data_IF_290140654734
#
_entry.id   IF_290140654734
#
_cell.length_a   1.000
_cell.length_b   1.000
_cell.length_c   1.000
_cell.angle_alpha   90.00
_cell.angle_beta   90.00
_cell.angle_gamma   90.00
#
_symmetry.space_group_name_H-M   'P 1'
#
loop_
_entity.id
_entity.type
_entity.pdbx_description
1 polymer ?
#
# COMPACT_ATOMS: atom_id res chain seq x y z
N UNK A 1 11.57 -33.43 51.23
CA UNK A 1 11.65 -31.48 50.69
C UNK A 1 12.78 -31.38 49.80
N UNK A 2 12.36 -32.03 48.40
CA UNK A 2 12.86 -31.64 47.30
C UNK A 2 12.37 -30.47 46.23
N UNK A 3 13.83 -29.52 46.38
CA UNK A 3 13.11 -28.08 45.61
C UNK A 3 13.47 -28.36 43.89
N UNK A 4 12.26 -28.50 43.30
CA UNK A 4 12.92 -28.61 41.94
C UNK A 4 12.66 -27.04 41.26
N UNK A 5 14.50 -26.76 40.79
CA UNK A 5 14.27 -25.76 40.26
C UNK A 5 13.99 -25.84 38.64
N UNK A 6 12.69 -24.38 38.42
CA UNK A 6 12.50 -24.22 37.05
C UNK A 6 13.42 -23.77 36.10
N UNK A 7 14.05 -24.13 35.01
CA UNK A 7 14.60 -23.87 34.39
C UNK A 7 13.98 -22.65 33.17
N UNK A 8 14.69 -21.54 33.18
CA UNK A 8 14.33 -20.36 31.79
C UNK A 8 14.78 -20.95 30.95
N UNK A 9 13.94 -21.31 29.92
CA UNK A 9 14.11 -21.31 28.22
C UNK A 9 14.47 -19.88 27.46
N UNK A 10 15.06 -19.19 27.69
CA UNK A 10 15.27 -17.84 27.12
C UNK A 10 15.91 -18.52 25.93
N UNK A 11 14.84 -18.50 24.91
CA UNK A 11 15.67 -18.82 23.19
C UNK A 11 15.77 -17.93 22.29
N UNK A 12 16.63 -16.88 22.75
CA UNK A 12 17.02 -15.75 21.82
C UNK A 12 17.63 -16.74 19.96
N UNK A 13 16.49 -16.74 19.33
CA UNK A 13 16.64 -16.92 18.07
C UNK A 13 17.66 -15.64 17.56
N UNK A 14 18.89 -15.61 17.17
CA UNK A 14 19.16 -14.55 16.43
C UNK A 14 18.79 -14.59 15.21
N UNK A 15 18.20 -13.38 15.12
CA UNK A 15 17.98 -13.06 13.78
C UNK A 15 19.29 -12.98 12.65
N UNK A 16 19.50 -13.86 11.39
CA UNK A 16 20.54 -13.70 10.97
C UNK A 16 20.06 -12.47 9.70
N UNK A 17 20.90 -11.74 10.06
CA UNK A 17 20.55 -10.42 9.09
C UNK A 17 21.85 -10.74 7.89
N UNK A 18 20.76 -10.68 6.70
CA UNK A 18 20.94 -10.98 5.35
C UNK A 18 21.46 -9.36 5.32
N UNK A 19 23.18 -9.75 4.90
CA UNK A 19 24.01 -8.53 4.60
C UNK A 19 22.88 -8.20 2.88
N UNK A 20 22.05 -7.41 3.00
CA UNK A 20 21.85 -6.78 2.17
C UNK A 20 20.48 -5.38 2.95
N UNK A 21 20.96 -3.89 2.85
CA UNK A 21 19.94 -3.11 3.50
C UNK A 21 18.15 -3.16 3.23
N UNK A 22 17.62 -2.88 4.18
CA UNK A 22 16.17 -2.65 4.29
C UNK A 22 16.17 -1.79 2.58
N UNK A 23 15.24 -2.43 1.76
CA UNK A 23 14.73 -1.41 0.71
C UNK A 23 13.50 -0.77 1.54
N UNK A 24 13.42 0.32 0.70
CA UNK A 24 12.42 1.48 1.22
C UNK A 24 10.63 0.83 0.97
N UNK A 25 10.06 1.60 2.10
CA UNK A 25 9.27 0.76 1.98
C UNK A 25 8.10 1.83 1.62
N UNK A 26 6.99 1.92 0.62
CA UNK A 26 6.14 2.94 0.08
C UNK A 26 4.63 2.48 -0.18
N UNK A 27 4.02 3.66 0.27
CA UNK A 27 2.38 3.28 -0.15
C UNK A 27 1.97 4.00 -1.31
N UNK A 28 1.44 3.32 -1.99
CA UNK A 28 0.47 4.27 -2.99
C UNK A 28 -0.50 4.36 -3.17
N UNK A 29 -1.12 4.83 -3.46
CA UNK A 29 -2.78 5.35 -4.05
C UNK A 29 -3.36 6.31 -4.87
N UNK A 30 -4.46 6.63 -4.95
CA UNK A 30 -5.37 7.96 -5.62
C UNK A 30 -6.19 8.21 -5.02
N UNK A 31 -6.56 9.46 -5.21
CA UNK A 31 -7.23 10.09 -4.59
C UNK A 31 -7.66 11.50 -4.93
N UNK A 32 -8.97 11.56 -4.85
CA UNK A 32 -9.64 13.33 -4.60
C UNK A 32 -8.98 14.06 -4.16
N UNK A 33 -9.02 15.45 -3.64
CA UNK A 33 -8.38 16.26 -3.12
C UNK A 33 -9.68 16.90 -1.98
N UNK A 34 -10.53 15.61 -1.54
CA UNK A 34 -10.93 15.80 0.05
C UNK A 34 -10.45 14.72 1.01
N UNK A 35 -9.52 13.48 -0.27
CA UNK A 35 -9.33 12.43 0.01
C UNK A 35 -9.77 11.06 0.12
N UNK A 36 -10.76 10.96 -0.93
CA UNK A 36 -11.68 10.16 -0.98
C UNK A 36 -11.02 8.98 -1.92
N UNK A 37 -11.15 7.48 -1.69
CA UNK A 37 -10.02 5.99 -1.89
C UNK A 37 -11.23 5.76 -2.57
N UNK A 38 -12.58 5.50 -2.49
CA UNK A 38 -13.45 4.60 -3.33
C UNK A 38 -14.49 4.53 -2.23
N UNK A 39 -15.16 3.19 -2.59
CA UNK A 39 -16.66 2.85 -1.84
C UNK A 39 -16.03 1.64 -0.53
N UNK A 40 -14.61 1.59 -0.90
CA UNK A 40 -14.21 -0.01 -0.04
C UNK A 40 -14.57 -1.47 -0.76
N UNK A 41 -15.02 -1.62 -1.70
CA UNK A 41 -15.46 -2.26 -2.43
C UNK A 41 -15.06 -1.84 -4.31
N UNK A 42 -15.01 -0.37 -4.72
CA UNK A 42 -14.53 -0.32 -5.80
C UNK A 42 -13.79 1.75 -6.03
N UNK A 43 -13.77 1.95 -6.61
CA UNK A 43 -12.50 2.98 -6.63
C UNK A 43 -13.84 4.16 -7.10
N UNK A 44 -15.25 3.72 -7.59
CA UNK A 44 -16.26 4.73 -8.16
C UNK A 44 -15.48 5.99 -9.00
N UNK A 45 -14.66 5.58 -9.88
CA UNK A 45 -14.00 6.06 -11.05
C UNK A 45 -13.25 5.04 -11.73
N UNK A 46 -12.63 5.74 -13.16
CA UNK A 46 -11.44 5.20 -13.82
C UNK A 46 -11.04 6.20 -14.40
N UNK A 47 -9.46 6.18 -14.20
CA UNK A 47 -8.57 6.71 -14.75
C UNK A 47 -7.31 6.12 -15.70
N UNK A 48 -7.44 5.65 -16.79
CA UNK A 48 -6.15 4.35 -16.88
C UNK A 48 -4.96 4.73 -17.04
N UNK A 49 -4.69 6.72 -16.92
CA UNK A 49 -3.29 6.70 -16.62
C UNK A 49 -2.82 6.64 -15.73
N UNK A 50 -3.78 6.81 -14.21
CA UNK A 50 -3.07 6.26 -12.89
C UNK A 50 -2.83 4.78 -13.14
N UNK A 51 -4.04 3.83 -13.59
CA UNK A 51 -3.69 2.53 -13.84
C UNK A 51 -2.28 2.22 -14.20
N UNK A 52 -2.02 2.85 -15.35
CA UNK A 52 -0.68 2.60 -15.93
C UNK A 52 0.51 2.63 -15.13
N UNK A 53 0.20 3.88 -14.98
CA UNK A 53 1.50 4.90 -13.08
C UNK A 53 2.03 3.76 -11.91
N UNK A 54 0.22 3.32 -11.31
CA UNK A 54 0.34 2.37 -10.26
C UNK A 54 1.17 1.32 -11.11
N UNK A 55 0.79 0.54 -12.42
CA UNK A 55 1.36 -0.95 -12.97
C UNK A 55 2.92 -0.64 -13.06
N UNK A 56 3.08 0.73 -13.45
CA UNK A 56 4.62 0.72 -13.81
C UNK A 56 4.83 1.00 -12.59
N UNK A 57 5.30 1.47 -11.65
CA UNK A 57 5.73 2.07 -10.19
C UNK A 57 5.74 0.47 -9.40
N UNK A 58 4.51 -0.20 -9.67
CA UNK A 58 4.83 -1.73 -8.81
C UNK A 58 5.27 -2.62 -9.67
N UNK A 59 5.35 -2.69 -10.48
CA UNK A 59 6.42 -3.82 -11.75
C UNK A 59 7.34 -4.13 -10.93
N UNK A 60 7.50 -5.92 -11.05
CA UNK A 60 8.78 -6.80 -10.08
C UNK A 60 8.79 -6.22 -8.90
N UNK A 61 7.75 -6.17 -8.21
CA UNK A 61 8.01 -5.85 -6.65
C UNK A 61 6.90 -6.36 -5.70
N UNK A 62 6.80 -6.72 -4.22
CA UNK A 62 6.02 -7.31 -3.54
C UNK A 62 5.14 -6.41 -2.99
N UNK A 63 3.83 -6.62 -3.21
CA UNK A 63 2.87 -5.36 -2.34
C UNK A 63 1.81 -5.79 -1.95
N UNK A 64 1.56 -5.26 -0.92
CA UNK A 64 0.75 -5.50 0.48
C UNK A 64 -0.42 -4.69 0.44
N UNK A 65 -1.49 -5.92 0.71
CA UNK A 65 -2.97 -5.35 0.61
C UNK A 65 -4.05 -6.13 1.65
N UNK A 66 -4.50 -5.19 2.05
CA UNK A 66 -5.78 -6.08 2.55
C UNK A 66 -6.90 -7.13 2.23
N UNK A 67 -7.42 -7.53 2.10
CA UNK A 67 -8.11 -8.93 2.03
C UNK A 67 -9.17 -8.32 1.33
N UNK A 68 -10.43 -7.12 1.71
CA UNK A 68 -10.51 -5.92 0.68
C UNK A 68 -10.77 -5.82 -0.28
N UNK A 69 -9.16 -5.50 -0.53
CA UNK A 69 -8.68 -4.84 -1.71
C UNK A 69 -7.78 -5.72 -2.65
N UNK A 70 -7.93 -7.61 -2.10
CA UNK A 70 -7.07 -8.47 -2.79
C UNK A 70 -8.73 -8.77 -3.86
N UNK A 71 -10.04 -8.79 -3.03
CA UNK A 71 -11.25 -9.49 -3.04
C UNK A 71 -11.55 -8.73 -4.48
N UNK A 72 -11.20 -7.28 -4.35
CA UNK A 72 -11.84 -6.43 -5.40
C UNK A 72 -11.03 -6.35 -6.46
N UNK A 73 -10.14 -6.81 -6.34
CA UNK A 73 -8.39 -7.12 -7.28
C UNK A 73 -9.15 -8.21 -8.18
N UNK A 74 -9.37 -9.12 -7.88
CA UNK A 74 -10.00 -10.80 -8.18
C UNK A 74 -9.43 -11.67 -8.44
N UNK A 75 -7.96 -10.80 -8.78
CA UNK A 75 -6.95 -11.96 -8.98
C UNK A 75 -5.47 -11.45 -9.04
N UNK A 76 -4.19 -12.04 -8.86
CA UNK A 76 -2.76 -11.61 -8.70
C UNK A 76 -2.41 -11.44 -9.62
N UNK A 77 -2.18 -9.68 -9.67
CA UNK A 77 -1.30 -8.76 -10.37
C UNK A 77 0.32 -9.55 -11.17
N UNK A 78 0.01 -9.58 -12.39
CA UNK A 78 1.16 -10.16 -13.57
C UNK A 78 2.32 -9.50 -13.09
N UNK A 79 3.31 -10.06 -12.74
CA UNK A 79 5.15 -9.46 -12.55
C UNK A 79 5.14 -8.97 -10.82
N UNK A 80 4.24 -9.19 -9.84
CA UNK A 80 3.98 -8.92 -8.66
C UNK A 80 3.77 -9.71 -7.91
N UNK A 81 4.50 -10.02 -6.65
CA UNK A 81 4.35 -10.85 -5.47
C UNK A 81 2.85 -10.40 -4.46
N UNK A 82 1.74 -11.11 -4.44
CA UNK A 82 0.49 -10.28 -3.57
C UNK A 82 0.64 -10.82 -2.21
N UNK A 83 0.86 -9.87 -1.17
CA UNK A 83 1.17 -10.06 0.65
C UNK A 83 -0.22 -9.92 1.09
N UNK A 84 -0.95 -10.52 1.46
CA UNK A 84 -2.84 -9.86 2.00
C UNK A 84 -2.84 -10.05 3.36
N UNK A 85 -3.07 -9.15 3.75
CA UNK A 85 -3.10 -9.22 5.32
C UNK A 85 -4.92 -9.43 5.64
N UNK A 86 -4.74 -10.25 6.36
CA UNK A 86 -6.03 -10.72 7.15
C UNK A 86 -6.23 -10.96 8.39
N UNK A 87 -7.17 -10.81 8.95
CA UNK A 87 -7.38 -11.41 11.19
C UNK A 87 -8.01 -13.05 10.63
N UNK A 88 -8.61 -13.15 9.71
CA UNK A 88 -8.91 -14.61 9.23
C UNK A 88 -7.59 -15.64 9.30
N UNK A 89 -7.21 -16.12 10.10
CA UNK A 89 -6.00 -17.12 10.32
C UNK A 89 -6.41 -18.64 9.81
N UNK A 90 -7.55 -18.80 8.97
CA UNK A 90 -7.83 -19.57 8.38
C UNK A 90 -7.67 -19.59 6.92
N UNK A 91 -8.00 -18.34 6.18
CA UNK A 91 -7.99 -18.07 4.94
C UNK A 91 -6.64 -18.34 4.09
N UNK A 92 -6.77 -19.03 2.93
CA UNK A 92 -6.02 -19.58 2.31
C UNK A 92 -6.22 -18.74 0.99
N UNK A 93 -5.27 -18.28 0.23
CA UNK A 93 -5.99 -17.62 -0.94
C UNK A 93 -4.46 -17.97 -2.07
N UNK A 94 -4.67 -18.57 -3.35
CA UNK A 94 -3.92 -19.82 -4.24
C UNK A 94 -3.51 -17.96 -5.00
N UNK A 95 -2.26 -18.14 -5.25
CA UNK A 95 -1.34 -16.99 -5.66
C UNK A 95 -1.27 -15.36 -4.96
N UNK A 96 -1.37 -15.75 -3.68
CA UNK A 96 -1.22 -14.71 -2.60
C UNK A 96 -0.50 -15.08 -1.22
N UNK A 97 0.67 -14.94 -1.03
CA UNK A 97 0.83 -14.93 0.51
C UNK A 97 0.00 -14.49 1.92
N UNK A 98 -0.74 -15.04 2.63
CA UNK A 98 -1.48 -14.66 3.51
C UNK A 98 -1.09 -14.69 4.90
N UNK A 99 -1.07 -13.09 5.56
CA UNK A 99 -0.16 -12.66 6.36
C UNK A 99 -1.39 -12.46 7.61
N UNK A 100 -1.13 -12.13 9.09
CA UNK A 100 -1.97 -11.82 9.79
C UNK A 100 -1.68 -9.94 10.94
N UNK A 101 -0.13 -9.69 10.46
CA UNK A 101 -0.04 -8.57 10.54
C UNK A 101 0.95 -7.45 9.45
N UNK A 102 0.87 -6.15 9.49
CA UNK A 102 1.41 -5.70 8.88
C UNK A 102 3.25 -5.82 8.59
N UNK A 103 3.56 -5.96 10.29
CA UNK A 103 4.78 -6.53 10.22
C UNK A 103 5.49 -7.89 10.13
N UNK A 104 4.22 -8.66 9.98
CA UNK A 104 4.62 -9.53 9.01
C UNK A 104 4.72 -9.62 7.35
N UNK A 105 3.67 -8.92 6.67
CA UNK A 105 3.58 -8.30 5.78
C UNK A 105 4.60 -7.61 4.83
N UNK A 106 5.47 -6.75 5.91
CA UNK A 106 6.79 -6.39 5.94
C UNK A 106 7.64 -6.55 5.37
N UNK A 107 8.10 -7.77 6.39
CA UNK A 107 8.99 -9.20 6.42
C UNK A 107 8.98 -9.91 5.13
N UNK A 108 7.91 -9.97 4.91
CA UNK A 108 7.40 -11.00 3.46
C UNK A 108 7.72 -10.12 2.61
N UNK A 109 7.59 -8.92 2.15
CA UNK A 109 7.71 -8.02 1.32
C UNK A 109 9.54 -7.95 1.42
N UNK A 110 10.17 -7.27 2.67
CA UNK A 110 11.66 -7.21 2.45
C UNK A 110 12.21 -8.33 1.68
N UNK A 111 12.01 -10.00 2.07
CA UNK A 111 12.35 -11.14 1.87
C UNK A 111 12.07 -11.53 0.34
N UNK A 112 10.96 -10.87 -0.46
CA UNK A 112 10.36 -11.13 -1.44
C UNK A 112 11.03 -9.92 -2.41
N UNK A 113 11.26 -9.02 -2.02
CA UNK A 113 12.16 -7.90 -2.41
C UNK A 113 14.07 -8.18 -3.05
N UNK A 114 14.47 -8.36 -1.80
CA UNK A 114 15.57 -9.20 -2.03
C UNK A 114 15.66 -10.14 -2.70
N UNK A 115 14.77 -11.21 -3.47
CA UNK A 115 14.85 -12.28 -3.94
C UNK A 115 14.77 -11.70 -5.52
N UNK A 116 13.82 -11.12 -5.31
CA UNK A 116 13.53 -10.20 -6.99
C UNK A 116 14.43 -8.85 -7.43
N UNK A 117 15.58 -8.74 -6.64
CA UNK A 117 16.29 -7.23 -6.53
C UNK A 117 15.33 -6.32 -7.04
N UNK A 118 14.20 -6.50 -6.15
CA UNK A 118 13.22 -4.99 -5.88
C UNK A 118 13.57 -3.67 -5.31
N UNK A 119 13.49 -2.20 -6.05
CA UNK A 119 13.68 -1.39 -5.53
C UNK A 119 13.30 -1.13 -4.13
N UNK A 120 11.83 -1.20 -3.66
CA UNK A 120 10.81 -1.24 -3.01
C UNK A 120 9.79 -2.39 -2.49
N UNK A 121 8.91 -2.17 -1.16
CA UNK A 121 7.99 -2.84 -1.30
C UNK A 121 6.75 -1.58 -1.15
N UNK A 122 6.09 -1.75 -1.84
CA UNK A 122 4.39 -1.12 -1.98
C UNK A 122 3.10 -1.83 -1.16
N UNK A 123 2.76 -0.41 -0.29
CA UNK A 123 1.39 -0.83 0.18
C UNK A 123 0.42 -0.10 -0.39
N UNK A 124 -0.67 -1.38 -1.15
CA UNK A 124 -1.18 -0.56 -2.12
C UNK A 124 -2.96 -0.56 -1.99
N UNK A 125 -2.82 -0.50 -0.80
CA UNK A 125 -4.43 -0.26 0.39
C UNK A 125 -5.59 -1.61 0.97
N UNK A 126 -6.12 -1.68 1.55
CA UNK A 126 -7.07 -0.54 1.28
C UNK A 126 -6.95 0.55 2.47
N UNK A 127 -7.74 1.42 2.90
CA UNK A 127 -7.50 2.53 3.81
C UNK A 127 -7.03 1.77 5.74
N UNK A 128 -7.60 1.14 5.75
CA UNK A 128 -6.90 0.51 7.05
C UNK A 128 -5.60 0.04 7.09
N UNK A 129 -5.38 -0.73 5.45
CA UNK A 129 -3.88 -0.85 5.53
C UNK A 129 -3.10 0.34 5.53
N UNK A 130 -3.12 1.29 4.28
CA UNK A 130 -2.59 2.60 4.52
C UNK A 130 -2.30 3.03 6.34
N UNK A 131 -3.32 3.11 6.83
CA UNK A 131 -3.06 3.44 8.24
C UNK A 131 -2.38 3.31 8.74
N UNK A 132 -2.32 1.47 9.21
CA UNK A 132 -1.49 0.88 9.73
C UNK A 132 0.22 0.78 9.51
N UNK A 133 0.29 1.23 8.44
CA UNK A 133 1.90 1.35 7.58
C UNK A 133 2.22 2.60 7.86
N UNK A 134 1.52 4.14 8.24
CA UNK A 134 1.63 5.42 8.20
C UNK A 134 3.21 5.42 9.00
N UNK A 135 3.11 4.73 10.16
CA UNK A 135 4.05 4.75 11.13
C UNK A 135 5.56 3.93 10.69
N UNK A 136 5.59 3.24 9.17
CA UNK A 136 6.23 2.34 9.11
C UNK A 136 6.98 2.80 7.31
N UNK A 137 6.07 3.09 6.63
CA UNK A 137 6.37 3.24 5.59
C UNK A 137 7.57 4.93 5.30
N UNK A 138 8.45 4.58 4.52
CA UNK A 138 9.44 5.72 4.13
C UNK A 138 9.16 6.70 3.49
N UNK A 139 7.89 6.66 2.16
CA UNK A 139 7.62 7.05 1.31
C UNK A 139 6.44 7.02 0.72
N UNK A 140 4.98 7.87 0.31
CA UNK A 140 4.09 8.23 -0.12
C UNK A 140 4.02 8.71 -1.42
N UNK A 141 3.31 7.71 -2.39
CA UNK A 141 2.98 8.01 -3.85
C UNK A 141 1.76 7.93 -4.14
N UNK A 142 1.44 9.85 -4.18
CA UNK A 142 -0.44 10.00 -4.02
C UNK A 142 -0.66 10.62 -5.61
N UNK A 143 -1.34 10.25 -6.59
CA UNK A 143 -2.08 10.21 -7.50
C UNK A 143 -3.48 11.17 -6.98
N UNK A 144 -3.07 12.60 -7.15
CA UNK A 144 -3.72 13.62 -6.91
C UNK A 144 -5.02 13.48 -8.09
N UNK A 145 -6.00 13.63 -8.21
CA UNK A 145 -7.21 13.02 -9.30
C UNK A 145 -8.18 14.49 -9.08
N UNK A 146 -8.38 15.25 -10.62
CA UNK A 146 -9.70 16.45 -10.40
C UNK A 146 -10.61 15.78 -11.48
N UNK A 147 -11.67 14.78 -10.76
CA UNK A 147 -12.68 14.31 -11.08
C UNK A 147 -14.11 15.30 -12.47
N UNK A 148 -14.46 14.54 -13.45
CA UNK A 148 -15.26 15.11 -13.72
C UNK A 148 -16.41 15.30 -13.57
N UNK A 149 -17.58 15.84 -13.91
CA UNK A 149 -18.71 16.12 -13.29
C UNK A 149 -19.39 15.01 -12.12
N UNK A 150 -19.55 13.80 -13.86
CA UNK A 150 -20.39 12.69 -13.87
C UNK A 150 -19.63 11.80 -13.09
N UNK A 151 -18.35 11.62 -12.66
CA UNK A 151 -17.45 10.96 -11.91
C UNK A 151 -17.19 11.59 -10.40
N UNK A 152 -17.82 12.55 -9.69
CA UNK A 152 -18.36 13.68 -8.99
C UNK A 152 -19.41 13.15 -8.38
N UNK A 153 -20.57 13.22 -9.28
CA UNK A 153 -21.89 12.73 -8.61
C UNK A 153 -21.86 11.11 -7.95
N UNK A 154 -21.19 10.40 -8.83
CA UNK A 154 -21.03 9.06 -8.24
C UNK A 154 -20.67 8.84 -7.13
N UNK A 155 -19.25 9.93 -7.19
CA UNK A 155 -18.38 9.86 -5.94
C UNK A 155 -19.58 10.31 -4.49
N UNK A 156 -20.10 11.37 -4.71
CA UNK A 156 -20.91 12.02 -4.20
C UNK A 156 -22.11 11.45 -3.60
N UNK A 157 -22.57 10.23 -4.37
CA UNK A 157 -23.73 9.56 -4.41
C UNK A 157 -23.43 7.89 -3.48
N UNK A 158 -21.86 8.02 -3.16
CA UNK A 158 -21.45 6.70 -2.44
C UNK A 158 -21.48 7.25 -0.92
N UNK A 159 -22.48 5.95 -0.38
CA UNK A 159 -22.74 6.03 0.84
C UNK A 159 -21.94 5.52 2.20
N UNK A 160 -20.67 4.73 1.37
CA UNK A 160 -19.72 3.98 2.16
C UNK A 160 -18.25 4.93 1.63
N UNK A 161 -18.22 5.91 1.67
CA UNK A 161 -16.87 6.36 1.56
C UNK A 161 -15.61 5.95 2.59
N UNK A 162 -14.63 6.10 1.82
CA UNK A 162 -13.08 5.03 2.33
C UNK A 162 -12.60 6.71 1.86
N UNK A 163 -11.62 6.76 3.04
CA UNK A 163 -10.67 8.32 2.65
C UNK A 163 -9.36 7.59 3.07
N UNK A 164 -8.16 8.13 2.24
CA UNK A 164 -6.94 7.95 2.97
C UNK A 164 -6.59 8.31 4.33
N UNK A 165 -5.26 8.23 4.80
CA UNK A 165 -5.12 8.93 5.87
C UNK A 165 -4.61 10.47 5.88
N UNK A 166 -4.65 10.93 6.73
CA UNK A 166 -4.06 12.07 6.76
C UNK A 166 -2.59 12.28 6.66
N UNK A 167 -1.76 13.18 5.79
CA UNK A 167 -0.47 13.22 5.26
C UNK A 167 -0.32 14.73 6.39
N UNK A 168 0.03 14.26 7.47
CA UNK A 168 0.68 15.39 8.32
C UNK A 168 2.05 16.06 7.86
N UNK A 169 1.66 17.34 8.02
CA UNK A 169 3.04 18.27 6.98
C UNK A 169 3.92 18.13 8.38
N UNK A 170 3.99 18.46 9.76
CA UNK A 170 4.97 17.58 10.95
C UNK A 170 5.75 16.09 10.52
N UNK A 171 5.30 15.54 9.80
CA UNK A 171 5.71 13.78 10.13
C UNK A 171 6.29 13.74 8.64
N UNK A 172 5.70 14.30 7.56
CA UNK A 172 6.00 14.40 5.61
C UNK A 172 6.07 15.11 5.14
N UNK A 173 7.32 15.19 4.29
CA UNK A 173 8.02 16.63 3.57
C UNK A 173 7.51 16.19 1.96
N UNK A 174 6.83 17.16 1.25
CA UNK A 174 6.55 16.86 -0.16
C UNK A 174 7.83 16.72 -0.73
N UNK A 175 8.05 15.78 -1.34
CA UNK A 175 9.51 15.88 -2.28
C UNK A 175 9.02 16.41 -3.50
N UNK A 176 9.65 17.97 -3.99
CA UNK A 176 8.86 18.60 -5.53
C UNK A 176 9.51 18.55 -6.42
N UNK A 177 10.81 17.67 -6.14
CA UNK A 177 11.93 17.13 -7.27
C UNK A 177 11.42 15.94 -8.05
N UNK A 178 10.59 15.00 -7.23
CA UNK A 178 10.03 13.55 -7.59
C UNK A 178 8.39 13.68 -7.82
N UNK A 179 7.98 14.86 -7.60
CA UNK A 179 6.37 15.39 -7.92
C UNK A 179 6.46 15.86 -8.70
N UNK A 180 4.84 16.02 -9.43
CA UNK A 180 4.38 16.56 -10.60
C UNK A 180 4.38 18.10 -9.98
N UNK A 181 5.23 18.95 -11.08
CA UNK A 181 5.36 20.43 -10.93
C UNK A 181 4.01 20.89 -11.72
N UNK A 182 3.11 20.38 -12.50
CA UNK A 182 1.84 20.94 -13.14
C UNK A 182 0.92 19.61 -13.01
N UNK A 183 -0.39 19.59 -13.56
CA UNK A 183 -1.22 18.84 -13.30
C UNK A 183 -0.83 18.23 -14.95
N UNK A 184 -1.46 16.96 -15.44
CA UNK A 184 -1.48 16.28 -16.31
C UNK A 184 -2.76 16.09 -16.67
N UNK A 185 -3.04 15.97 -18.38
CA UNK A 185 -4.32 15.62 -18.94
C UNK A 185 -4.14 13.90 -18.53
N UNK A 186 -5.74 14.10 -18.04
CA UNK A 186 -6.14 12.33 -17.79
C UNK A 186 -6.63 12.02 -18.93
N UNK A 187 -7.16 10.49 -19.08
CA UNK A 187 -8.31 10.13 -19.63
C UNK A 187 -9.20 9.17 -19.05
N UNK A 188 -10.49 9.32 -19.52
CA UNK A 188 -11.51 8.34 -18.47
C UNK A 188 -12.16 9.38 -17.79
N UNK A 189 -12.27 9.17 -16.36
CA UNK A 189 -13.45 9.96 -15.51
C UNK A 189 -12.54 11.17 -14.44
N UNK A 190 -11.18 11.39 -15.12
CA UNK A 190 -10.44 12.27 -13.99
C UNK A 190 -10.49 13.47 -15.78
N UNK A 191 -10.18 14.84 -15.16
CA UNK A 191 -10.06 15.83 -16.23
C UNK A 191 -8.39 16.36 -16.00
N UNK A 192 -7.86 15.86 -14.96
CA UNK A 192 -6.29 15.62 -14.99
C UNK A 192 -6.39 15.30 -13.42
N UNK A 193 -4.39 14.92 -13.47
CA UNK A 193 -3.79 14.15 -12.57
C UNK A 193 -2.92 14.53 -12.15
N UNK A 194 -2.01 14.30 -11.17
CA UNK A 194 -0.85 15.03 -10.51
C UNK A 194 -0.20 13.52 -9.80
N UNK A 195 1.24 13.81 -9.60
CA UNK A 195 1.72 12.62 -8.68
C UNK A 195 2.11 13.51 -7.48
N UNK A 196 2.37 13.33 -6.15
CA UNK A 196 2.45 14.08 -5.05
C UNK A 196 3.57 12.69 -4.83
N UNK A 197 5.21 12.99 -4.63
CA UNK A 197 5.71 12.08 -3.44
C UNK A 197 5.95 13.07 -2.29
N UNK A 198 6.14 12.15 -1.37
CA UNK A 198 6.56 12.34 0.15
C UNK A 198 7.38 11.77 0.95
N UNK A 199 8.20 12.37 1.63
CA UNK A 199 9.12 11.53 2.10
C UNK A 199 9.04 11.29 4.09
N UNK A 200 9.22 10.73 4.70
CA UNK A 200 9.13 11.01 6.22
C UNK A 200 10.43 11.68 6.62
N UNK A 201 10.51 13.04 7.62
CA UNK A 201 11.04 13.88 8.18
C UNK A 201 11.74 13.05 9.68
#
# INVERSE_FOLDING_TARGET
MSVVKAQSFASTRSVETVSGGRVPVASIWAQTADGFLGSGQDLCWRVPDDFAHFKSATMNSPIIMGRSSWEALGRPLPGRTSIVVTRDLSLVIDGAEVVHSIDEALLCGQKDAAMRGSERVWVTGGAQIYSLAMDVVDELVVSLLELKEEARERVASCTSGVYAPEIDPATWQLDTEASDARWRGASGDALRWRIQVFHRI
#
